data_IF_757402117585
#
_entry.id   IF_757402117585
#
_cell.length_a   1.000
_cell.length_b   1.000
_cell.length_c   1.000
_cell.angle_alpha   90.00
_cell.angle_beta   90.00
_cell.angle_gamma   90.00
#
_symmetry.space_group_name_H-M   'P 1'
#
loop_
_entity.id
_entity.type
_entity.pdbx_description
1 polymer ?
#
# COMPACT_ATOMS: atom_id res chain seq x y z
N UNK A 1 45.66 -21.92 20.35
CA UNK A 1 45.05 -20.36 19.34
C UNK A 1 44.04 -21.21 18.13
N UNK A 2 42.77 -21.82 18.72
CA UNK A 2 41.88 -22.28 17.51
C UNK A 2 41.39 -21.05 17.32
N UNK A 3 41.41 -20.87 15.88
CA UNK A 3 40.21 -19.24 15.40
C UNK A 3 38.95 -20.17 14.63
N UNK A 4 37.64 -19.68 15.99
CA UNK A 4 36.72 -20.49 15.14
C UNK A 4 35.96 -19.51 14.13
N UNK A 5 36.10 -20.19 12.78
CA UNK A 5 35.27 -20.01 11.68
C UNK A 5 33.88 -19.54 12.40
N UNK A 6 33.62 -18.26 11.87
CA UNK A 6 32.33 -17.87 12.17
C UNK A 6 31.72 -17.99 10.61
N UNK A 7 30.10 -19.06 11.23
CA UNK A 7 28.92 -19.20 10.46
C UNK A 7 28.66 -17.82 9.74
N UNK A 8 29.26 -17.36 8.71
CA UNK A 8 27.94 -15.50 7.88
C UNK A 8 26.71 -16.35 7.80
N UNK A 9 26.27 -16.55 8.95
CA UNK A 9 24.78 -16.37 7.86
C UNK A 9 24.00 -15.94 6.94
N UNK A 10 24.16 -16.53 5.87
CA UNK A 10 23.36 -15.54 4.33
C UNK A 10 22.24 -14.33 4.55
N UNK A 11 22.81 -13.00 4.59
CA UNK A 11 21.35 -12.80 4.60
C UNK A 11 20.82 -12.74 3.29
N UNK A 12 19.76 -13.53 4.15
CA UNK A 12 17.94 -13.95 3.18
C UNK A 12 17.51 -12.59 2.91
N UNK A 13 18.16 -12.84 0.91
CA UNK A 13 17.60 -11.72 0.31
C UNK A 13 16.08 -11.31 0.37
N UNK A 14 15.92 -10.19 0.78
CA UNK A 14 14.55 -10.06 1.16
C UNK A 14 14.01 -10.23 -0.31
N UNK A 15 12.49 -10.90 0.01
CA UNK A 15 11.57 -11.41 -0.65
C UNK A 15 11.49 -10.20 -1.48
N UNK A 16 10.91 -10.16 -2.66
CA UNK A 16 10.38 -9.00 -4.13
C UNK A 16 9.30 -9.65 -4.42
N UNK A 17 8.42 -8.65 -5.06
CA UNK A 17 7.15 -8.39 -5.47
C UNK A 17 7.31 -9.39 -6.58
N UNK A 18 8.59 -9.84 -7.76
CA UNK A 18 8.42 -9.68 -9.12
C UNK A 18 7.51 -8.80 -9.50
N UNK A 19 8.03 -9.23 -11.24
CA UNK A 19 7.01 -8.25 -12.33
C UNK A 19 7.22 -9.08 -13.02
N UNK A 20 5.46 -9.27 -13.47
CA UNK A 20 4.61 -8.48 -13.37
C UNK A 20 3.74 -8.55 -12.16
N UNK A 21 3.07 -8.02 -11.27
CA UNK A 21 2.44 -8.30 -10.04
C UNK A 21 1.01 -8.43 -10.26
N UNK A 22 0.34 -8.31 -11.19
CA UNK A 22 -1.13 -8.70 -11.75
C UNK A 22 -0.82 -9.65 -12.85
N UNK A 23 -1.96 -11.15 -12.99
CA UNK A 23 -1.84 -11.97 -13.81
C UNK A 23 -2.34 -11.31 -14.60
N UNK A 24 -2.58 -11.52 -16.30
CA UNK A 24 -3.42 -11.45 -17.11
C UNK A 24 -3.48 -10.65 -18.36
N UNK A 25 -4.08 -9.85 -18.80
CA UNK A 25 -4.10 -8.25 -19.57
C UNK A 25 -4.31 -7.38 -18.84
N UNK A 26 -3.96 -6.83 -18.12
CA UNK A 26 -4.31 -5.72 -17.05
C UNK A 26 -3.54 -4.68 -17.52
N UNK A 27 -4.44 -3.34 -17.61
CA UNK A 27 -3.59 -2.08 -17.73
C UNK A 27 -4.47 -1.34 -17.02
N UNK A 28 -3.53 0.15 -17.38
CA UNK A 28 -3.96 1.40 -16.54
C UNK A 28 -3.80 1.48 -15.01
N UNK A 29 -3.13 0.99 -14.14
CA UNK A 29 -3.43 0.74 -12.89
C UNK A 29 -3.55 2.15 -12.06
N UNK A 30 -4.66 2.37 -11.45
CA UNK A 30 -4.41 3.10 -10.54
C UNK A 30 -4.05 2.39 -9.04
N UNK A 31 -3.36 3.06 -7.87
CA UNK A 31 -2.70 2.51 -6.75
C UNK A 31 -3.33 3.38 -5.51
N UNK A 32 -3.84 2.64 -4.53
CA UNK A 32 -4.34 3.49 -3.33
C UNK A 32 -4.10 2.88 -2.03
N UNK A 33 -4.21 3.13 -1.15
CA UNK A 33 -4.07 2.47 -0.07
C UNK A 33 -5.25 3.22 0.96
N UNK A 34 -6.20 1.73 1.42
CA UNK A 34 -7.58 2.30 2.00
C UNK A 34 -7.46 0.98 3.08
N UNK A 35 -8.13 1.23 4.24
CA UNK A 35 -8.06 0.30 4.98
C UNK A 35 -7.08 -0.85 6.05
N UNK A 36 -5.76 0.00 5.56
CA UNK A 36 -4.63 -1.06 5.89
C UNK A 36 -4.46 -2.07 4.15
N UNK A 37 -4.67 -1.65 3.70
CA UNK A 37 -4.26 -2.18 2.37
C UNK A 37 -4.14 -1.65 1.31
N UNK A 38 -2.84 -1.92 0.78
CA UNK A 38 -2.54 -1.74 -0.99
C UNK A 38 -3.83 -2.26 -1.68
N UNK A 39 -4.42 -1.25 -2.83
CA UNK A 39 -5.44 -1.54 -3.90
C UNK A 39 -5.07 -1.16 -5.40
N UNK A 40 -4.92 -2.18 -6.30
CA UNK A 40 -5.00 -1.37 -7.14
C UNK A 40 -6.47 -1.71 -8.14
N UNK A 41 -6.96 -1.01 -8.97
CA UNK A 41 -7.85 -0.95 -10.17
C UNK A 41 -7.10 -0.59 -11.68
N UNK A 42 -7.59 -1.84 -12.29
CA UNK A 42 -6.75 -1.82 -13.74
C UNK A 42 -8.34 -1.25 -14.53
N UNK A 43 -8.06 -1.03 -15.70
CA UNK A 43 -8.68 -1.59 -17.11
C UNK A 43 -8.52 -3.33 -17.13
N UNK A 44 -9.74 -3.72 -17.13
CA UNK A 44 -9.97 -5.37 -17.41
C UNK A 44 -9.69 -5.41 -19.05
N UNK A 45 -8.83 -6.88 -18.96
CA UNK A 45 -8.93 -7.29 -20.47
C UNK A 45 -10.13 -7.41 -21.01
N UNK A 46 -11.54 -7.49 -20.67
CA UNK A 46 -12.23 -8.15 -21.28
C UNK A 46 -13.16 -6.07 -21.74
N UNK A 47 -12.49 -5.08 -21.45
CA UNK A 47 -12.76 -3.89 -22.02
C UNK A 47 -14.42 -3.65 -21.52
N UNK A 48 -15.10 -4.27 -20.26
CA UNK A 48 -16.26 -4.12 -19.97
C UNK A 48 -16.41 -4.00 -18.22
N UNK A 49 -15.47 -4.84 -17.69
CA UNK A 49 -15.30 -4.69 -15.84
C UNK A 49 -14.52 -4.30 -15.66
N UNK A 50 -14.55 -3.72 -14.49
CA UNK A 50 -13.66 -3.09 -13.44
C UNK A 50 -13.78 -4.19 -12.28
N UNK A 51 -12.10 -4.82 -11.83
CA UNK A 51 -11.31 -5.19 -10.98
C UNK A 51 -11.17 -5.03 -9.63
N UNK A 52 -11.05 -4.74 -8.77
CA UNK A 52 -10.33 -4.66 -7.39
C UNK A 52 -9.06 -5.88 -7.14
N UNK A 53 -8.00 -4.98 -7.07
CA UNK A 53 -6.96 -6.20 -6.44
C UNK A 53 -6.49 -5.50 -5.13
N UNK A 54 -6.39 -6.15 -4.69
CA UNK A 54 -6.14 -5.75 -2.85
C UNK A 54 -4.65 -6.62 -2.38
N UNK A 55 -3.52 -5.90 -1.63
CA UNK A 55 -2.38 -6.59 -1.43
C UNK A 55 -2.53 -6.22 0.57
N UNK A 56 -1.43 -6.78 1.38
CA UNK A 56 -1.44 -6.51 2.45
C UNK A 56 0.57 -6.02 2.27
N UNK A 57 1.18 -6.11 1.38
CA UNK A 57 2.03 -6.12 1.62
C UNK A 57 2.96 -5.72 -0.35
N UNK A 58 2.21 -5.67 -0.86
CA UNK A 58 2.58 -5.11 -2.15
C UNK A 58 3.26 -6.41 -3.21
N UNK A 59 3.31 -7.70 -2.62
CA UNK A 59 3.67 -8.64 -3.54
C UNK A 59 2.45 -9.66 -3.44
N UNK A 60 1.85 -9.66 -2.48
CA UNK A 60 0.17 -11.18 -2.83
C UNK A 60 -0.49 -10.16 -2.79
N UNK A 61 -0.71 -10.32 -3.76
CA UNK A 61 -2.42 -9.57 -4.81
C UNK A 61 -3.74 -10.70 -4.81
N UNK A 62 -4.59 -10.14 -4.33
CA UNK A 62 -5.74 -11.03 -3.84
C UNK A 62 -7.22 -10.43 -5.26
N UNK A 63 -7.45 -11.28 -6.27
CA UNK A 63 -8.59 -10.44 -7.22
C UNK A 63 -9.61 -10.76 -6.33
N UNK A 64 -10.43 -9.42 -5.63
CA UNK A 64 -11.93 -9.05 -4.82
C UNK A 64 -12.61 -9.27 -5.63
N UNK A 65 -12.59 -9.61 -7.40
CA UNK A 65 -13.94 -9.65 -8.06
C UNK A 65 -14.16 -8.48 -8.81
N UNK A 66 -15.40 -8.46 -9.40
CA UNK A 66 -15.87 -7.39 -10.44
C UNK A 66 -16.89 -6.22 -9.35
N UNK A 67 -16.44 -5.05 -9.35
CA UNK A 67 -16.96 -3.80 -8.44
C UNK A 67 -17.63 -3.16 -9.04
N UNK A 68 -17.96 -3.00 -11.13
CA UNK A 68 -18.59 -2.30 -11.41
C UNK A 68 -17.99 -3.41 -12.93
N UNK A 69 -19.46 -3.25 -13.44
CA UNK A 69 -19.89 -3.56 -14.81
C UNK A 69 -20.20 -3.12 -15.77
N UNK A 70 -19.61 -2.01 -16.97
CA UNK A 70 -20.47 -1.02 -17.41
C UNK A 70 -21.22 -1.38 -18.25
N UNK A 71 -21.51 -2.70 -19.07
CA UNK A 71 -22.60 -3.25 -20.07
C UNK A 71 -24.07 -3.43 -19.25
N UNK A 72 -23.56 -3.91 -17.87
CA UNK A 72 -25.08 -3.97 -17.39
C UNK A 72 -25.36 -2.90 -16.18
N UNK A 73 -24.29 -2.14 -15.77
CA UNK A 73 -24.76 -1.49 -14.62
C UNK A 73 -24.65 0.31 -14.66
N UNK A 74 -24.17 0.40 -16.05
CA UNK A 74 -23.77 1.92 -16.48
C UNK A 74 -24.86 2.07 -17.59
N UNK A 75 -25.67 3.46 -17.73
CA UNK A 75 -27.33 3.20 -18.80
C UNK A 75 -26.54 3.98 -19.83
N UNK A 76 -25.37 4.84 -19.69
CA UNK A 76 -25.22 5.49 -20.75
C UNK A 76 -23.89 5.20 -21.50
N UNK A 77 -23.44 3.94 -21.15
CA UNK A 77 -22.23 3.50 -21.81
C UNK A 77 -22.36 1.79 -21.96
N UNK A 78 -21.75 1.37 -23.45
CA UNK A 78 -22.08 -0.34 -23.14
C UNK A 78 -20.42 -0.82 -22.87
N UNK A 79 -19.83 -0.37 -23.42
CA UNK A 79 -18.38 -0.69 -23.28
C UNK A 79 -16.94 0.56 -23.13
N UNK A 80 -15.81 0.09 -23.80
CA UNK A 80 -14.62 0.89 -23.10
C UNK A 80 -14.53 1.59 -22.08
N UNK A 81 -14.68 0.44 -20.82
CA UNK A 81 -14.15 0.31 -19.26
C UNK A 81 -12.72 0.50 -19.45
N UNK A 82 -12.21 1.58 -19.40
CA UNK A 82 -10.95 2.41 -19.37
C UNK A 82 -10.43 3.13 -18.13
N UNK A 83 -9.47 3.08 -17.19
CA UNK A 83 -8.87 3.35 -16.80
C UNK A 83 -9.00 4.40 -15.56
N UNK A 84 -9.34 3.66 -14.57
CA UNK A 84 -10.00 3.89 -13.39
C UNK A 84 -8.88 4.83 -12.45
N UNK A 85 -9.54 5.42 -11.82
CA UNK A 85 -9.56 5.91 -10.40
C UNK A 85 -10.18 6.05 -9.03
N UNK A 86 -9.82 5.43 -8.14
CA UNK A 86 -10.56 4.99 -6.78
C UNK A 86 -9.95 6.28 -5.54
N UNK A 87 -11.15 7.26 -4.79
CA UNK A 87 -10.67 7.74 -4.07
C UNK A 87 -11.90 7.96 -2.83
N UNK A 88 -11.51 8.33 -1.85
CA UNK A 88 -12.19 7.86 -0.17
C UNK A 88 -12.62 9.93 0.08
N UNK A 89 -13.63 9.93 -0.16
CA UNK A 89 -13.90 10.72 0.51
C UNK A 89 -15.22 10.88 1.33
N UNK A 90 -15.56 11.37 2.54
CA UNK A 90 -17.29 11.75 3.57
C UNK A 90 -17.75 9.71 3.27
N UNK A 91 -16.80 9.20 4.05
CA UNK A 91 -17.56 7.97 4.40
C UNK A 91 -17.66 7.27 3.28
N UNK A 92 -17.31 7.40 1.91
CA UNK A 92 -17.54 6.63 1.12
C UNK A 92 -16.58 6.74 -0.09
N UNK A 93 -16.52 5.53 -1.05
CA UNK A 93 -15.67 5.79 -1.83
C UNK A 93 -15.93 5.75 -3.25
N UNK A 94 -14.95 6.91 -4.36
CA UNK A 94 -15.74 7.39 -5.59
C UNK A 94 -14.91 6.68 -6.84
N UNK A 95 -15.44 6.09 -7.37
CA UNK A 95 -14.69 5.04 -8.94
C UNK A 95 -14.90 6.26 -9.51
N UNK A 96 -14.00 7.27 -10.34
CA UNK A 96 -14.10 7.40 -11.73
C UNK A 96 -13.49 6.53 -12.74
N UNK A 97 -14.41 6.27 -13.81
CA UNK A 97 -14.02 5.62 -14.84
C UNK A 97 -14.21 5.96 -16.12
N UNK A 98 -13.36 5.88 -17.60
CA UNK A 98 -13.83 6.00 -18.82
C UNK A 98 -14.70 4.92 -19.37
N UNK A 99 -15.95 5.24 -19.72
CA UNK A 99 -16.76 4.31 -20.10
C UNK A 99 -17.39 4.99 -22.21
N UNK A 100 -16.95 4.56 -23.03
CA UNK A 100 -17.72 4.95 -24.52
C UNK A 100 -17.03 6.59 -24.64
N UNK A 101 -15.60 6.63 -24.19
CA UNK A 101 -14.88 8.16 -24.52
C UNK A 101 -16.27 9.54 -23.32
N UNK A 102 -16.29 8.65 -22.19
CA UNK A 102 -17.06 10.08 -21.42
C UNK A 102 -16.42 9.24 -20.08
N UNK A 103 -16.58 10.63 -19.18
CA UNK A 103 -16.30 10.11 -17.71
C UNK A 103 -17.31 9.63 -16.74
N UNK A 104 -17.70 8.47 -16.22
CA UNK A 104 -18.32 8.27 -15.05
C UNK A 104 -18.09 8.66 -13.90
N UNK A 105 -18.50 8.56 -12.87
CA UNK A 105 -18.47 8.69 -11.44
C UNK A 105 -19.49 7.37 -10.90
N UNK A 106 -18.91 5.68 -10.04
CA UNK A 106 -19.62 5.40 -9.28
C UNK A 106 -19.40 5.81 -7.83
N UNK A 107 -20.45 5.36 -7.25
CA UNK A 107 -20.70 5.57 -5.45
C UNK A 107 -20.19 4.07 -4.92
N UNK A 108 -19.58 3.53 -3.77
CA UNK A 108 -18.87 2.33 -3.25
C UNK A 108 -18.93 2.95 -1.88
N UNK A 109 -19.13 1.51 -1.10
CA UNK A 109 -19.54 1.49 0.25
C UNK A 109 -18.06 0.61 0.83
N UNK A 110 -16.99 0.34 -0.42
CA UNK A 110 -16.00 -0.32 0.37
C UNK A 110 -14.94 -0.20 -0.75
N UNK A 111 -13.81 0.04 -0.82
CA UNK A 111 -13.04 -0.52 -1.68
C UNK A 111 -13.15 -1.44 -2.64
N UNK A 112 -13.35 -2.48 -2.14
CA UNK A 112 -14.18 -3.39 -3.45
C UNK A 112 -15.66 -3.40 -3.68
N UNK A 113 -15.88 -2.50 -3.87
CA UNK A 113 -17.22 -2.03 -4.03
C UNK A 113 -18.44 -2.94 -3.14
N UNK A 114 -19.66 -3.08 -3.35
CA UNK A 114 -20.32 -2.95 -4.91
C UNK A 114 -20.30 -1.27 -5.20
N UNK A 115 -20.16 -1.35 -6.43
CA UNK A 115 -20.14 0.16 -6.88
C UNK A 115 -21.36 0.46 -7.63
N UNK A 116 -22.31 2.01 -7.55
CA UNK A 116 -23.20 2.52 -8.41
C UNK A 116 -22.78 3.48 -9.10
N UNK A 117 -23.14 3.33 -10.16
CA UNK A 117 -23.33 4.67 -11.12
C UNK A 117 -23.96 5.69 -10.66
N UNK A 118 -23.57 7.42 -11.25
CA UNK A 118 -24.35 8.28 -10.58
C UNK A 118 -25.52 8.26 -11.62
N UNK A 119 -25.97 7.46 -12.58
CA UNK A 119 -26.77 7.16 -13.97
C UNK A 119 -26.79 7.92 -14.97
N UNK A 120 -25.63 9.13 -15.16
CA UNK A 120 -25.00 9.69 -16.63
C UNK A 120 -23.48 10.07 -16.64
N UNK A 121 -23.21 10.58 -17.09
CA UNK A 121 -21.75 10.91 -17.06
C UNK A 121 -21.71 12.35 -16.44
N UNK A 122 -20.40 12.08 -15.87
CA UNK A 122 -20.10 13.32 -14.83
C UNK A 122 -18.93 14.23 -16.33
N UNK A 123 -18.51 13.63 -16.98
CA UNK A 123 -17.88 14.54 -18.31
C UNK A 123 -18.39 13.68 -19.47
N UNK A 124 -19.23 14.44 -20.29
CA UNK A 124 -19.70 14.05 -21.62
C UNK A 124 -18.37 13.55 -22.60
N UNK A 125 -18.47 13.13 -23.88
CA UNK A 125 -17.69 13.48 -24.78
C UNK A 125 -17.97 14.46 -25.79
N UNK A 126 -16.29 15.18 -26.18
CA UNK A 126 -16.32 16.21 -26.81
C UNK A 126 -16.27 17.47 -26.22
N UNK A 127 -16.22 17.21 -25.05
CA UNK A 127 -16.12 19.01 -24.38
C UNK A 127 -14.91 19.88 -24.20
N UNK A 128 -14.96 21.12 -25.33
CA UNK A 128 -13.64 21.85 -25.63
C UNK A 128 -12.44 21.28 -26.08
N UNK A 129 -12.77 20.03 -26.99
CA UNK A 129 -11.61 19.63 -27.32
C UNK A 129 -10.78 19.01 -26.48
N UNK A 130 -11.18 18.58 -25.84
CA UNK A 130 -10.11 17.32 -24.56
C UNK A 130 -10.89 16.11 -24.45
N UNK A 131 -10.62 15.01 -24.77
CA UNK A 131 -11.15 13.85 -25.29
C UNK A 131 -11.40 13.19 -23.49
N UNK A 132 -12.65 12.75 -23.18
CA UNK A 132 -13.44 12.69 -21.77
C UNK A 132 -12.95 11.11 -21.45
N UNK A 133 -11.53 10.55 -21.47
CA UNK A 133 -10.71 9.64 -20.78
C UNK A 133 -9.76 9.99 -19.72
N UNK A 134 -9.32 8.79 -19.57
CA UNK A 134 -7.94 8.61 -18.25
C UNK A 134 -8.28 10.14 -16.93
N UNK A 135 -9.80 9.95 -16.15
CA UNK A 135 -10.09 10.28 -15.35
C UNK A 135 -9.12 9.80 -13.98
N UNK A 136 -8.21 11.25 -13.29
CA UNK A 136 -7.66 11.10 -12.18
C UNK A 136 -8.14 12.09 -10.87
N UNK A 137 -7.96 11.28 -9.95
CA UNK A 137 -8.61 12.90 -8.99
C UNK A 137 -7.79 12.89 -7.73
N UNK A 138 -7.42 14.27 -7.50
CA UNK A 138 -6.45 14.72 -6.53
C UNK A 138 -6.95 15.88 -5.96
N UNK A 139 -7.10 14.92 -4.15
CA UNK A 139 -7.43 16.16 -3.32
C UNK A 139 -6.31 16.79 -2.85
N UNK A 140 -6.15 18.20 -2.87
CA UNK A 140 -5.43 19.03 -2.29
C UNK A 140 -5.35 19.22 -0.85
N UNK A 141 -4.62 19.78 0.37
CA UNK A 141 -4.21 19.93 1.40
C UNK A 141 -5.51 20.86 2.32
N UNK A 142 -6.12 21.48 1.32
CA UNK A 142 -7.05 22.76 1.32
C UNK A 142 -8.55 22.10 1.36
N UNK A 143 -8.85 20.64 0.69
CA UNK A 143 -9.86 19.95 0.89
C UNK A 143 -9.98 19.90 -0.63
N UNK A 144 -10.18 21.02 -1.41
CA UNK A 144 -10.23 20.80 -2.73
C UNK A 144 -9.82 19.63 -3.53
N UNK A 145 -11.20 19.09 -3.61
CA UNK A 145 -10.79 17.85 -5.16
C UNK A 145 -10.72 18.50 -6.76
N UNK A 146 -9.34 17.78 -7.18
CA UNK A 146 -9.58 18.43 -8.44
C UNK A 146 -9.77 17.18 -9.84
N UNK A 147 -10.53 16.70 -10.67
CA UNK A 147 -10.74 16.12 -11.62
C UNK A 147 -9.80 16.49 -12.51
N UNK A 148 -8.40 15.62 -12.75
CA UNK A 148 -7.72 15.67 -14.03
C UNK A 148 -8.37 14.41 -15.45
N UNK A 149 -8.14 14.71 -16.63
CA UNK A 149 -8.34 14.05 -17.52
C UNK A 149 -7.87 14.38 -18.79
N UNK A 150 -8.33 13.67 -19.66
CA UNK A 150 -7.53 14.57 -20.91
C UNK A 150 -7.25 13.27 -21.48
N UNK A 151 -6.62 13.05 -22.93
CA UNK A 151 -5.91 12.55 -23.92
C UNK A 151 -6.48 12.36 -25.22
N UNK A 152 -5.46 11.12 -26.04
CA UNK A 152 -5.56 10.97 -27.46
C UNK A 152 -4.93 11.66 -28.60
N UNK A 153 -4.20 10.91 -29.48
CA UNK A 153 -2.80 10.71 -30.25
C UNK A 153 -2.77 11.61 -30.66
N UNK A 154 -1.19 12.29 -30.34
CA UNK A 154 -0.15 13.53 -31.88
C UNK A 154 -0.09 14.45 -30.88
N UNK A 155 -1.79 15.26 -30.27
CA UNK A 155 -1.54 16.44 -29.96
C UNK A 155 -2.53 16.66 -28.87
N UNK A 156 -3.17 15.49 -27.47
CA UNK A 156 -3.66 15.46 -26.47
C UNK A 156 -3.36 16.95 -25.63
N UNK A 157 -4.85 17.31 -25.46
CA UNK A 157 -4.98 17.86 -24.29
C UNK A 157 -5.58 17.19 -22.86
N UNK A 158 -5.01 18.03 -21.87
CA UNK A 158 -5.34 17.77 -20.38
C UNK A 158 -6.39 18.61 -20.03
N UNK A 159 -7.62 18.35 -19.60
CA UNK A 159 -8.61 19.17 -18.90
C UNK A 159 -8.44 19.08 -17.11
N UNK A 160 -8.70 19.89 -16.62
CA UNK A 160 -9.16 20.24 -15.44
C UNK A 160 -10.35 20.81 -14.92
N UNK A 161 -11.01 19.73 -13.84
CA UNK A 161 -12.20 20.51 -12.87
C UNK A 161 -11.99 20.50 -11.84
N UNK A 162 -12.85 21.31 -11.16
CA UNK A 162 -12.91 21.09 -9.12
C UNK A 162 -14.03 20.57 -9.62
N UNK A 163 -14.19 19.53 -8.44
CA UNK A 163 -15.25 18.99 -8.04
C UNK A 163 -15.89 19.43 -6.62
N UNK A 164 -16.98 19.37 -6.37
CA UNK A 164 -18.00 19.38 -5.23
C UNK A 164 -17.50 18.74 -4.59
N UNK A 165 -17.87 19.09 -3.07
CA UNK A 165 -17.46 18.40 -1.92
C UNK A 165 -18.50 16.88 -1.74
N UNK A 166 -19.35 16.67 -2.72
CA UNK A 166 -20.19 15.75 -3.11
C UNK A 166 -19.39 14.61 -4.12
N UNK A 167 -18.50 14.97 -4.31
CA UNK A 167 -17.36 13.90 -5.29
C UNK A 167 -18.10 13.76 -6.88
N UNK A 168 -19.18 14.26 -6.93
CA UNK A 168 -20.66 13.37 -7.96
C UNK A 168 -20.78 14.27 -8.71
N UNK A 169 -20.53 15.79 -8.61
CA UNK A 169 -20.18 16.91 -9.85
C UNK A 169 -19.25 18.19 -9.80
N UNK A 170 -19.14 19.14 -10.70
CA UNK A 170 -18.41 19.99 -11.28
C UNK A 170 -18.56 21.26 -10.33
N UNK A 171 -17.49 21.37 -9.98
CA UNK A 171 -17.33 23.32 -9.95
C UNK A 171 -16.94 23.98 -10.78
N UNK A 172 -18.04 24.86 -11.43
CA UNK A 172 -17.12 25.83 -12.38
C UNK A 172 -17.17 25.04 -13.43
N UNK A 173 -16.20 26.11 -14.34
CA UNK A 173 -15.48 25.76 -15.73
C UNK A 173 -14.81 24.90 -15.78
N UNK A 174 -14.16 24.21 -17.09
CA UNK A 174 -13.10 23.50 -17.51
C UNK A 174 -11.65 24.48 -17.57
N UNK A 175 -11.05 23.78 -16.98
CA UNK A 175 -9.81 24.80 -17.17
C UNK A 175 -8.80 23.33 -18.06
N UNK A 176 -8.38 23.87 -19.19
CA UNK A 176 -7.73 23.40 -20.54
C UNK A 176 -6.15 24.07 -20.02
N UNK A 177 -5.06 23.54 -19.32
CA UNK A 177 -3.80 23.84 -19.47
C UNK A 177 -2.94 22.61 -19.16
N UNK A 178 -2.50 22.24 -20.50
CA UNK A 178 -1.79 21.10 -21.41
C UNK A 178 -0.17 21.21 -21.31
N UNK A 179 0.50 20.05 -20.51
CA UNK A 179 1.91 20.28 -20.13
C UNK A 179 2.46 20.24 -21.58
N UNK A 180 3.85 20.23 -21.99
CA UNK A 180 4.35 19.84 -22.98
C UNK A 180 4.58 18.28 -23.23
N UNK A 181 4.11 17.91 -24.56
CA UNK A 181 5.05 15.99 -24.67
C UNK A 181 3.41 15.65 -24.27
N UNK A 182 2.22 16.31 -23.95
CA UNK A 182 1.10 15.35 -23.33
C UNK A 182 0.58 14.49 -24.07
N UNK A 183 0.58 12.85 -23.77
CA UNK A 183 -0.25 12.37 -24.68
C UNK A 183 -1.93 11.87 -24.14
N UNK A 184 -1.53 11.22 -22.41
CA UNK A 184 -2.81 11.35 -22.06
C UNK A 184 -2.38 10.51 -20.29
N UNK A 185 -3.17 10.15 -19.70
CA UNK A 185 -2.85 9.56 -18.31
C UNK A 185 -2.26 10.32 -17.53
N UNK A 186 -3.02 11.27 -17.03
CA UNK A 186 -2.66 12.42 -15.83
C UNK A 186 -2.03 11.85 -14.63
N UNK A 187 -1.38 12.10 -13.72
CA UNK A 187 -1.33 11.46 -12.49
C UNK A 187 -0.65 12.86 -11.48
N UNK A 188 -1.21 13.64 -10.80
CA UNK A 188 -1.16 14.31 -9.57
C UNK A 188 -0.72 14.03 -8.18
N UNK A 189 0.37 14.06 -7.81
CA UNK A 189 0.61 14.38 -6.61
C UNK A 189 1.33 15.70 -5.94
N UNK A 190 1.56 15.58 -4.56
CA UNK A 190 2.30 16.72 -3.53
C UNK A 190 3.24 16.65 -3.15
N UNK A 191 4.52 17.32 -2.91
CA UNK A 191 5.46 16.98 -2.69
C UNK A 191 6.39 18.76 -1.84
N UNK A 192 6.31 18.48 -0.57
CA UNK A 192 7.08 19.60 0.04
C UNK A 192 6.61 20.95 -1.00
N UNK A 193 5.22 20.90 -0.52
CA UNK A 193 4.54 22.09 -1.15
C UNK A 193 5.30 22.53 -2.88
N UNK A 194 5.03 21.80 -3.75
CA UNK A 194 5.11 21.47 -4.80
C UNK A 194 4.27 20.24 -5.35
N UNK A 195 3.50 20.63 -6.90
CA UNK A 195 2.83 19.71 -6.69
C UNK A 195 3.41 19.31 -8.30
N UNK A 196 3.57 17.97 -8.51
CA UNK A 196 4.63 16.84 -9.56
C UNK A 196 2.83 16.67 -10.53
N UNK A 197 3.06 16.61 -11.54
CA UNK A 197 2.24 16.12 -12.78
C UNK A 197 2.80 15.62 -13.47
N UNK A 198 2.39 14.24 -13.61
CA UNK A 198 2.64 13.29 -14.20
C UNK A 198 2.40 12.94 -15.42
N UNK A 199 2.54 12.50 -16.43
CA UNK A 199 1.31 11.94 -17.55
C UNK A 199 2.94 10.85 -18.93
N UNK A 200 1.46 10.44 -19.62
CA UNK A 200 2.09 9.39 -20.91
C UNK A 200 2.03 10.26 -21.70
N UNK A 201 3.70 9.39 -22.87
CA UNK A 201 3.85 10.53 -23.85
C UNK A 201 4.24 9.66 -25.10
N UNK A 202 3.50 9.50 -26.50
CA UNK A 202 4.20 8.76 -27.45
C UNK A 202 3.06 8.04 -27.69
N UNK A 203 3.25 6.61 -28.40
CA UNK A 203 1.98 6.18 -28.94
C UNK A 203 1.72 4.27 -27.74
N UNK A 204 0.90 4.60 -27.08
CA UNK A 204 0.76 3.81 -25.96
C UNK A 204 0.65 1.84 -26.54
N UNK A 205 0.75 2.45 -27.99
CA UNK A 205 0.55 1.04 -29.04
C UNK A 205 2.55 0.36 -29.18
N UNK A 206 2.76 1.42 -29.00
CA UNK A 206 4.26 0.53 -29.24
C UNK A 206 5.41 0.91 -28.16
N UNK A 207 6.80 0.68 -28.62
CA UNK A 207 7.82 1.15 -27.61
C UNK A 207 8.00 2.80 -26.99
N UNK A 208 7.45 3.57 -27.88
CA UNK A 208 7.47 5.24 -28.10
C UNK A 208 7.01 5.46 -26.66
N UNK A 209 6.23 4.73 -26.20
CA UNK A 209 5.56 5.15 -24.70
C UNK A 209 5.91 5.43 -23.91
N UNK A 210 6.25 6.43 -23.17
CA UNK A 210 6.99 7.16 -21.94
C UNK A 210 6.28 7.47 -20.78
N UNK A 211 6.85 8.12 -19.56
CA UNK A 211 6.13 8.63 -18.67
C UNK A 211 7.15 9.78 -18.52
N UNK A 212 6.13 11.19 -18.39
CA UNK A 212 7.17 12.51 -18.69
C UNK A 212 6.11 13.38 -17.01
N UNK A 213 7.11 14.18 -16.95
CA UNK A 213 6.56 15.01 -15.61
C UNK A 213 6.86 16.62 -15.93
N UNK A 214 6.01 17.35 -14.93
CA UNK A 214 6.11 18.61 -14.70
C UNK A 214 5.96 18.98 -13.32
N UNK A 215 6.51 20.32 -13.02
CA UNK A 215 6.29 20.84 -11.84
C UNK A 215 5.80 22.23 -11.97
N UNK A 216 4.62 22.22 -10.85
CA UNK A 216 3.88 24.41 -10.64
C UNK A 216 4.00 23.88 -8.82
N UNK A 217 3.80 25.49 -8.77
CA UNK A 217 3.29 25.87 -7.16
C UNK A 217 2.18 25.74 -6.99
N UNK A 218 0.97 25.65 -7.84
CA UNK A 218 -0.31 25.23 -7.90
C UNK A 218 -1.06 24.16 -8.68
N UNK A 219 -2.15 23.58 -8.20
CA UNK A 219 -2.84 22.12 -8.97
C UNK A 219 -2.87 22.79 -10.50
N UNK A 220 -3.38 23.71 -10.63
CA UNK A 220 -4.13 24.34 -11.85
C UNK A 220 -2.71 24.66 -13.09
N UNK A 221 -1.86 24.37 -12.29
CA UNK A 221 0.33 24.62 -13.45
C UNK A 221 0.19 26.58 -13.40
N UNK A 222 0.71 27.02 -14.17
CA UNK A 222 0.98 26.42 -15.44
C UNK A 222 2.13 25.43 -14.78
N UNK A 223 2.37 24.61 -15.90
CA UNK A 223 3.32 23.38 -15.54
C UNK A 223 4.59 23.58 -16.12
N UNK A 224 6.28 23.36 -15.57
CA UNK A 224 6.98 23.01 -15.93
C UNK A 224 7.51 22.03 -16.17
N UNK A 225 8.17 21.71 -17.58
CA UNK A 225 8.75 20.58 -17.67
C UNK A 225 9.82 19.85 -17.21
N UNK A 226 9.90 18.76 -16.65
CA UNK A 226 11.17 18.19 -15.52
C UNK A 226 11.89 16.86 -16.50
N UNK A 227 11.42 16.15 -17.84
CA UNK A 227 11.97 15.39 -18.33
C UNK A 227 11.35 14.04 -18.14
N UNK A 228 11.91 12.39 -18.48
CA UNK A 228 10.76 11.50 -18.39
C UNK A 228 11.59 10.88 -17.08
N UNK A 229 10.38 10.27 -17.02
CA UNK A 229 10.36 9.32 -15.55
C UNK A 229 10.90 7.82 -15.72
N UNK A 230 10.02 7.66 -17.00
CA UNK A 230 10.02 5.78 -17.08
C UNK A 230 10.04 6.10 -18.84
N UNK A 231 10.75 5.15 -19.32
CA UNK A 231 11.18 4.51 -20.59
C UNK A 231 11.43 2.89 -21.36
N UNK A 232 11.41 3.00 -22.40
CA UNK A 232 11.28 1.31 -22.89
C UNK A 232 12.89 1.16 -22.48
N UNK A 233 13.49 0.17 -22.33
CA UNK A 233 14.81 -0.44 -22.15
C UNK A 233 15.06 -1.90 -23.32
N UNK A 234 15.77 -2.36 -23.10
CA UNK A 234 16.35 -3.38 -24.18
C UNK A 234 15.30 -4.64 -24.06
N UNK A 235 14.37 -5.07 -22.32
CA UNK A 235 13.04 -6.14 -22.55
C UNK A 235 12.25 -5.45 -22.60
N UNK A 236 11.58 -4.62 -21.73
CA UNK A 236 10.23 -3.78 -21.80
C UNK A 236 10.27 -2.88 -22.58
N UNK A 237 9.37 -2.93 -22.81
CA UNK A 237 8.49 -1.91 -23.89
C UNK A 237 7.38 -0.72 -23.54
N UNK A 238 7.45 0.20 -24.01
CA UNK A 238 5.94 0.68 -24.13
C UNK A 238 5.82 1.49 -22.62
N UNK A 239 6.79 1.54 -21.38
CA UNK A 239 5.96 1.59 -20.34
C UNK A 239 5.07 3.07 -20.11
N UNK A 240 3.94 2.91 -19.36
CA UNK A 240 3.26 4.53 -18.98
C UNK A 240 1.84 3.99 -18.64
N UNK A 241 0.79 4.77 -18.85
CA UNK A 241 -0.31 5.47 -17.86
C UNK A 241 0.01 4.53 -16.38
N UNK A 242 0.60 5.14 -15.51
CA UNK A 242 0.98 5.15 -14.32
C UNK A 242 0.56 5.42 -13.03
N UNK A 243 0.45 5.17 -11.97
CA UNK A 243 0.23 5.70 -10.99
C UNK A 243 1.24 5.95 -9.07
N UNK A 244 1.23 6.42 -8.89
CA UNK A 244 2.46 6.80 -8.03
C UNK A 244 2.25 6.46 -6.65
N UNK A 245 2.67 5.57 -5.91
CA UNK A 245 2.15 5.36 -3.85
C UNK A 245 3.38 5.99 -3.47
N UNK A 246 2.70 6.60 -2.40
CA UNK A 246 4.00 7.03 -1.32
C UNK A 246 3.90 6.15 0.09
N UNK A 247 4.82 5.66 0.33
CA UNK A 247 4.43 4.64 1.61
C UNK A 247 4.12 5.79 2.56
N UNK A 248 3.13 5.15 4.01
CA UNK A 248 2.94 6.15 4.97
C UNK A 248 3.64 6.46 5.31
N UNK A 249 3.82 7.48 6.28
CA UNK A 249 5.06 8.09 7.14
C UNK A 249 6.33 7.85 6.81
N UNK A 250 6.67 7.69 5.39
CA UNK A 250 8.06 7.58 4.75
C UNK A 250 8.15 8.40 3.52
N UNK A 251 9.09 8.83 3.36
CA UNK A 251 9.70 9.55 1.68
C UNK A 251 9.61 8.23 0.90
N UNK A 252 9.38 7.11 0.77
CA UNK A 252 9.42 6.42 -0.01
C UNK A 252 8.25 5.89 -0.99
N UNK A 253 9.18 6.22 -2.30
CA UNK A 253 7.87 6.03 -3.27
C UNK A 253 8.18 4.97 -4.12
N UNK A 254 6.47 4.66 -5.01
CA UNK A 254 6.66 3.64 -5.81
C UNK A 254 6.05 4.32 -6.80
N UNK A 255 6.62 3.47 -8.30
CA UNK A 255 5.49 4.02 -9.68
C UNK A 255 4.68 2.55 -9.98
N UNK A 256 3.45 2.19 -9.84
CA UNK A 256 2.68 1.52 -10.48
C UNK A 256 2.15 1.78 -11.87
N UNK A 257 2.70 1.14 -13.16
CA UNK A 257 2.30 1.32 -14.72
C UNK A 257 2.63 -0.05 -15.47
N UNK A 258 1.49 -0.16 -16.39
CA UNK A 258 1.80 -1.04 -17.36
C UNK A 258 2.57 -1.13 -18.33
N UNK A 259 3.50 -1.87 -18.98
CA UNK A 259 4.48 -2.42 -19.74
C UNK A 259 4.07 -3.10 -20.64
N UNK A 260 4.66 -3.23 -22.08
CA UNK A 260 4.84 -4.48 -22.85
C UNK A 260 6.21 -5.27 -22.33
N UNK A 261 6.39 -7.04 -22.78
CA UNK A 261 7.16 -7.83 -22.81
C UNK A 261 7.68 -8.29 -23.86
N UNK A 262 8.32 -8.77 -23.70
CA UNK A 262 9.22 -9.87 -25.41
C UNK A 262 8.79 -8.94 -26.67
N UNK A 263 8.97 -7.73 -26.65
CA UNK A 263 8.51 -7.04 -28.28
C UNK A 263 7.01 -7.45 -28.60
N UNK A 264 6.50 -8.13 -27.70
CA UNK A 264 4.96 -8.16 -27.86
C UNK A 264 3.83 -7.32 -27.38
N UNK A 265 3.38 -6.29 -28.34
CA UNK A 265 2.13 -5.00 -28.15
C UNK A 265 0.90 -5.55 -28.04
N UNK A 266 0.61 -7.21 -27.84
CA UNK A 266 -0.38 -7.35 -27.66
C UNK A 266 -1.38 -7.09 -26.60
N UNK A 267 -0.53 -7.17 -25.12
CA UNK A 267 -0.61 -7.22 -23.82
C UNK A 267 0.16 -6.70 -22.76
N UNK A 268 -0.76 -5.73 -22.12
CA UNK A 268 -0.12 -5.18 -20.97
C UNK A 268 -0.01 -5.72 -19.69
N UNK A 269 0.99 -5.49 -19.02
CA UNK A 269 1.60 -6.09 -17.65
C UNK A 269 1.38 -5.28 -16.84
N UNK A 270 0.79 -4.96 -15.78
CA UNK A 270 1.35 -4.50 -14.41
C UNK A 270 2.42 -4.46 -13.58
N UNK A 271 3.40 -3.86 -13.65
CA UNK A 271 4.21 -3.92 -12.92
C UNK A 271 4.71 -2.37 -11.79
N UNK A 272 5.77 -2.79 -11.13
CA UNK A 272 5.82 -1.95 -10.03
C UNK A 272 7.52 -1.58 -9.20
N UNK A 273 8.04 -0.49 -9.60
CA UNK A 273 9.38 -0.15 -9.02
C UNK A 273 9.47 0.63 -8.08
N UNK A 274 10.58 1.23 -7.69
CA UNK A 274 10.71 2.48 -6.28
C UNK A 274 10.95 3.58 -7.65
N UNK A 275 10.48 4.49 -7.05
CA UNK A 275 10.56 6.02 -7.36
C UNK A 275 11.64 6.99 -6.57
N UNK A 276 12.70 7.30 -7.04
CA UNK A 276 13.40 8.07 -5.29
C UNK A 276 13.42 9.87 -6.30
N UNK A 277 13.45 10.71 -5.57
CA UNK A 277 14.08 12.10 -5.56
C UNK A 277 15.51 12.57 -5.13
N UNK A 278 15.64 13.65 -6.28
CA UNK A 278 16.90 14.17 -5.82
C UNK A 278 17.18 14.85 -5.05
N UNK A 279 18.18 15.54 -4.35
CA UNK A 279 18.01 16.69 -3.78
C UNK A 279 17.66 17.91 -3.95
N UNK A 280 17.39 18.27 -5.33
CA UNK A 280 16.22 19.19 -5.45
C UNK A 280 15.13 19.59 -5.86
N UNK A 281 15.00 18.03 -5.73
CA UNK A 281 13.05 17.22 -5.71
C UNK A 281 12.71 16.45 -7.40
N UNK A 282 14.03 16.85 -8.23
CA UNK A 282 13.35 16.18 -9.41
C UNK A 282 12.80 14.66 -9.16
N UNK A 283 12.35 13.82 -9.92
CA UNK A 283 12.27 12.20 -10.45
C UNK A 283 13.22 12.05 -10.86
N UNK A 284 14.26 10.98 -9.90
CA UNK A 284 15.09 10.87 -10.66
C UNK A 284 14.88 9.34 -12.05
N UNK A 285 15.13 9.22 -13.18
CA UNK A 285 14.54 8.00 -13.76
C UNK A 285 14.84 6.66 -13.23
N UNK A 286 13.33 6.06 -13.58
CA UNK A 286 13.27 5.09 -13.03
C UNK A 286 13.46 3.45 -14.03
N UNK A 287 14.57 2.82 -13.60
CA UNK A 287 14.78 1.62 -14.33
C UNK A 287 13.57 0.27 -14.04
N UNK A 288 13.05 0.08 -15.18
CA UNK A 288 11.94 -1.38 -15.35
C UNK A 288 12.23 -2.78 -15.15
N UNK A 289 11.87 -3.26 -13.66
CA UNK A 289 13.08 -4.78 -13.30
C UNK A 289 12.21 -6.15 -13.51
N UNK A 290 12.41 -7.11 -13.39
CA UNK A 290 11.85 -8.06 -13.41
C UNK A 290 11.76 -8.62 -11.75
N UNK A 291 12.25 -7.82 -11.33
CA UNK A 291 11.81 -8.54 -9.75
C UNK A 291 11.11 -7.53 -9.24
N UNK A 292 10.82 -6.40 -9.47
CA UNK A 292 9.84 -5.12 -8.78
C UNK A 292 10.83 -4.99 -7.76
N UNK A 293 9.72 -5.06 -6.19
CA UNK A 293 10.43 -4.32 -5.52
C UNK A 293 10.32 -4.80 -4.19
N UNK A 294 10.79 -4.74 -2.60
CA UNK A 294 10.94 -5.56 -1.88
C UNK A 294 9.43 -5.41 -0.95
N UNK A 295 8.48 -6.46 -0.69
CA UNK A 295 7.58 -7.00 0.17
C UNK A 295 7.44 -5.74 1.46
N UNK A 296 6.62 -5.17 1.07
CA UNK A 296 6.74 -3.96 2.49
C UNK A 296 5.05 -3.86 2.70
N UNK A 297 4.91 -5.08 4.10
CA UNK A 297 3.53 -4.34 4.46
C UNK A 297 3.39 -3.20 5.02
N UNK A 298 2.02 -2.93 5.26
CA UNK A 298 1.82 -1.15 6.13
C UNK A 298 1.46 -1.21 7.51
N UNK A 299 2.48 -0.45 7.89
CA UNK A 299 2.47 -0.17 9.39
C UNK A 299 0.91 0.68 10.22
N UNK A 300 0.93 -0.06 11.31
CA UNK A 300 0.12 0.79 12.05
C UNK A 300 0.36 1.20 13.39
N UNK A 301 -0.02 2.45 13.16
CA UNK A 301 -0.10 3.27 14.87
C UNK A 301 -0.42 2.80 16.08
N UNK A 302 0.72 2.43 17.33
CA UNK A 302 0.22 2.15 18.67
C UNK A 302 0.29 4.04 19.15
N UNK A 303 -0.35 3.83 20.22
CA UNK A 303 -0.23 4.73 21.60
C UNK A 303 1.09 4.92 22.31
N UNK A 304 1.84 5.07 22.39
CA UNK A 304 2.89 4.77 23.22
C UNK A 304 3.17 5.51 24.55
N UNK A 305 3.94 5.54 25.34
CA UNK A 305 3.88 5.75 26.94
C UNK A 305 2.97 5.11 27.81
N UNK A 306 1.84 4.32 27.23
CA UNK A 306 0.67 3.52 27.79
C UNK A 306 0.73 1.85 28.34
N UNK A 307 0.82 1.44 29.49
CA UNK A 307 0.78 0.39 30.16
C UNK A 307 -0.35 -0.25 29.04
N UNK A 308 -0.43 -1.80 28.59
CA UNK A 308 -1.30 -2.70 28.03
C UNK A 308 -0.93 -3.87 28.26
N UNK A 309 -1.98 -4.77 28.18
CA UNK A 309 -1.66 -5.85 27.84
C UNK A 309 -2.20 -6.64 26.30
N UNK A 310 -1.52 -7.30 26.13
CA UNK A 310 -1.85 -8.34 24.84
C UNK A 310 -2.18 -9.25 24.88
N UNK A 311 -3.73 -10.00 24.50
CA UNK A 311 -4.67 -10.69 24.44
C UNK A 311 -4.79 -11.51 23.07
N UNK A 312 -4.89 -12.73 23.49
CA UNK A 312 -4.68 -13.87 22.17
C UNK A 312 -6.37 -13.21 21.49
N UNK A 313 -6.31 -13.50 20.27
CA UNK A 313 -7.26 -13.95 19.30
C UNK A 313 -8.29 -14.91 18.97
N UNK A 314 -7.01 -15.85 19.31
CA UNK A 314 -7.04 -17.78 18.12
C UNK A 314 -8.52 -18.16 18.88
N UNK A 315 -8.87 -18.13 18.45
CA UNK A 315 -10.99 -19.14 18.87
C UNK A 315 -10.41 -19.95 19.50
N UNK A 316 -11.29 -19.75 20.98
CA UNK A 316 -10.79 -20.85 22.01
C UNK A 316 -9.41 -20.94 22.87
N UNK A 317 -9.06 -19.86 22.46
CA UNK A 317 -7.50 -19.46 23.66
C UNK A 317 -7.72 -17.53 23.98
N UNK A 318 -9.30 -16.58 24.19
CA UNK A 318 -9.53 -15.50 23.85
C UNK A 318 -8.72 -15.17 25.37
N UNK A 319 -8.82 -16.20 26.54
CA UNK A 319 -8.98 -15.58 28.08
C UNK A 319 -7.01 -15.33 28.43
N UNK A 320 -6.90 -15.92 26.67
CA UNK A 320 -5.00 -16.09 27.16
C UNK A 320 -4.42 -14.78 27.02
N UNK A 321 -3.66 -14.50 27.64
CA UNK A 321 -2.47 -12.98 27.30
C UNK A 321 -0.97 -13.40 27.36
N UNK A 322 -0.52 -12.54 26.54
CA UNK A 322 1.26 -12.22 26.62
C UNK A 322 1.54 -12.48 27.90
N UNK A 323 2.53 -12.96 28.80
CA UNK A 323 3.35 -12.54 29.89
C UNK A 323 4.47 -13.37 29.57
N UNK A 324 5.65 -12.74 30.43
CA UNK A 324 7.10 -12.88 30.35
C UNK A 324 6.97 -14.10 31.86
N UNK A 325 7.21 -15.44 31.99
CA UNK A 325 8.05 -16.56 32.97
C UNK A 325 8.79 -17.08 32.62
N UNK A 326 9.66 -17.21 33.76
CA UNK A 326 11.19 -17.79 33.71
C UNK A 326 12.16 -16.81 32.79
N UNK A 327 11.91 -15.48 32.66
CA UNK A 327 13.07 -15.03 31.55
C UNK A 327 11.84 -15.42 29.45
N UNK A 328 11.42 -16.40 29.85
CA UNK A 328 10.44 -16.69 28.45
C UNK A 328 9.27 -15.80 28.39
N UNK A 329 8.70 -15.07 26.82
CA UNK A 329 8.06 -14.80 26.31
C UNK A 329 7.07 -16.21 26.28
N UNK A 330 5.42 -16.15 27.13
CA UNK A 330 4.72 -17.32 26.87
C UNK A 330 3.33 -16.57 27.08
N UNK A 331 1.80 -17.45 26.78
CA UNK A 331 0.30 -16.97 26.83
C UNK A 331 0.10 -17.90 27.91
N UNK A 332 -1.03 -17.30 28.96
CA UNK A 332 -1.51 -17.60 29.93
C UNK A 332 -2.81 -17.28 29.92
N UNK A 333 -3.87 -17.80 30.60
CA UNK A 333 -4.98 -17.40 30.95
C UNK A 333 -4.82 -16.67 31.86
N UNK A 334 -5.49 -15.23 31.95
CA UNK A 334 -5.70 -14.28 33.16
C UNK A 334 -7.18 -13.96 33.29
N UNK A 335 -7.70 -13.57 34.15
CA UNK A 335 -8.59 -13.50 34.79
C UNK A 335 -8.84 -12.26 36.29
N UNK A 336 -9.48 -11.53 36.97
CA UNK A 336 -10.06 -10.72 37.76
C UNK A 336 -9.23 -11.70 38.91
N UNK A 337 -9.23 -13.07 39.14
CA UNK A 337 -8.63 -13.57 40.46
C UNK A 337 -7.32 -14.00 40.29
N UNK A 338 -6.66 -13.64 39.04
CA UNK A 338 -5.25 -14.07 38.78
C UNK A 338 -4.30 -13.36 40.10
N UNK A 339 -3.35 -13.51 40.25
CA UNK A 339 -1.95 -12.92 41.19
C UNK A 339 -1.82 -12.04 40.43
N UNK A 340 -1.34 -10.85 41.74
CA UNK A 340 -1.26 -9.88 41.18
C UNK A 340 0.41 -10.03 40.23
N UNK A 341 1.12 -10.39 40.66
CA UNK A 341 2.65 -10.74 39.74
C UNK A 341 2.10 -11.25 38.81
N UNK A 342 1.14 -12.26 37.97
CA UNK A 342 0.46 -12.55 36.79
C UNK A 342 0.29 -11.26 36.28
N UNK A 343 -0.43 -10.62 36.68
CA UNK A 343 -0.88 -9.35 35.72
C UNK A 343 0.10 -8.37 35.93
N UNK A 344 1.13 -8.40 36.68
CA UNK A 344 2.42 -7.94 35.98
C UNK A 344 3.25 -7.92 35.37
N UNK A 345 2.80 -9.80 35.48
CA UNK A 345 4.24 -10.19 34.14
C UNK A 345 3.13 -9.89 32.54
N UNK A 346 2.04 -10.07 32.71
CA UNK A 346 1.37 -9.66 31.32
C UNK A 346 1.09 -8.51 30.87
N UNK A 347 1.38 -7.44 32.16
CA UNK A 347 1.60 -6.10 31.66
C UNK A 347 2.87 -5.19 30.93
N UNK A 348 2.95 -4.50 29.85
CA UNK A 348 3.89 -4.05 29.19
C UNK A 348 3.35 -2.62 28.77
N UNK A 349 4.44 -1.58 28.96
CA UNK A 349 4.59 -0.29 28.43
C UNK A 349 5.10 -0.24 27.00
N UNK A 350 3.81 -0.13 26.24
CA UNK A 350 4.47 0.14 24.50
C UNK A 350 5.57 1.56 24.75
N UNK A 351 6.16 1.52 24.51
CA UNK A 351 7.54 2.52 23.66
C UNK A 351 7.92 2.55 22.16
N UNK A 352 8.70 4.26 21.80
CA UNK A 352 9.24 4.00 20.93
C UNK A 352 10.06 2.66 20.49
N UNK A 353 10.31 2.41 18.99
CA UNK A 353 11.05 1.12 19.02
C UNK A 353 12.60 1.34 19.51
N UNK A 354 13.21 0.39 20.25
CA UNK A 354 14.97 0.82 20.40
C UNK A 354 15.27 0.68 19.12
N UNK A 355 15.05 0.13 18.00
CA UNK A 355 15.85 0.28 16.61
C UNK A 355 15.40 1.62 15.77
N UNK A 356 14.16 1.83 16.04
CA UNK A 356 13.78 2.43 15.13
C UNK A 356 12.11 3.05 15.42
N UNK A 357 12.14 4.16 15.69
CA UNK A 357 10.88 4.97 17.02
C UNK A 357 9.51 4.98 16.12
N UNK A 358 9.29 4.82 14.92
CA UNK A 358 8.26 4.21 13.92
C UNK A 358 7.57 3.15 14.29
N UNK A 359 8.66 1.91 15.20
CA UNK A 359 8.01 0.71 15.26
C UNK A 359 8.16 0.99 16.82
N UNK A 360 7.86 -0.13 17.40
CA UNK A 360 7.29 -0.44 18.79
C UNK A 360 8.26 -1.58 19.97
N UNK A 361 8.56 -0.91 20.90
CA UNK A 361 8.76 -2.06 22.12
C UNK A 361 8.28 -2.25 23.03
N UNK A 362 8.44 -3.32 23.51
CA UNK A 362 7.52 -3.86 25.17
C UNK A 362 8.28 -3.99 26.34
N UNK A 363 8.23 -2.83 26.90
CA UNK A 363 8.82 -2.51 28.23
C UNK A 363 8.34 -3.41 29.29
N UNK A 364 8.75 -4.40 30.23
CA UNK A 364 7.68 -4.99 31.24
C UNK A 364 7.53 -4.18 32.37
N UNK A 365 6.38 -4.33 32.93
CA UNK A 365 5.77 -3.50 34.06
C UNK A 365 6.54 -3.60 34.78
N UNK A 366 6.68 -4.73 35.59
CA UNK A 366 7.71 -5.10 36.43
C UNK A 366 9.28 -5.36 37.04
N UNK A 367 9.81 -5.32 35.57
CA UNK A 367 10.71 -5.33 35.63
C UNK A 367 11.31 -4.00 34.34
N UNK A 368 10.91 -2.77 34.56
CA UNK A 368 11.60 -1.57 34.16
C UNK A 368 13.20 -1.66 33.25
N UNK A 369 13.16 -1.06 32.27
CA UNK A 369 14.01 -1.33 31.66
C UNK A 369 14.58 -3.27 31.06
N UNK A 370 13.69 -3.96 30.78
CA UNK A 370 13.66 -5.08 30.31
C UNK A 370 12.52 -5.24 29.37
N UNK A 371 13.14 -5.44 27.52
CA UNK A 371 11.90 -5.38 26.73
C UNK A 371 11.43 -7.28 26.70
N UNK A 372 10.53 -7.51 25.92
CA UNK A 372 10.40 -8.40 24.98
C UNK A 372 11.33 -8.27 23.80
N UNK A 373 11.82 -9.48 22.89
CA UNK A 373 13.16 -9.40 22.33
C UNK A 373 12.87 -10.95 21.53
N UNK A 374 13.41 -10.95 20.65
CA UNK A 374 13.58 -12.48 20.14
C UNK A 374 15.20 -12.74 20.27
N UNK A 375 15.36 -14.50 20.54
CA UNK A 375 16.67 -14.50 20.43
C UNK A 375 16.19 -15.98 20.14
N UNK A 376 17.11 -16.73 18.56
CA UNK A 376 16.76 -18.04 18.00
C UNK A 376 15.20 -17.95 17.50
N UNK A 377 14.64 -16.92 17.72
CA UNK A 377 13.07 -16.97 16.99
C UNK A 377 12.50 -17.30 18.39
N UNK A 378 12.76 -17.12 19.48
CA UNK A 378 11.77 -17.22 20.95
C UNK A 378 12.10 -15.93 21.45
N UNK A 379 10.60 -15.82 21.83
CA UNK A 379 10.81 -14.35 22.64
C UNK A 379 10.69 -14.34 24.25
N UNK A 380 11.74 -13.97 24.67
CA UNK A 380 12.32 -13.54 26.20
C UNK A 380 12.03 -12.37 26.66
N UNK A 381 11.91 -12.13 27.61
CA UNK A 381 12.30 -11.06 28.35
C UNK A 381 13.62 -10.40 28.83
N UNK A 382 14.15 -9.91 28.61
CA UNK A 382 16.13 -9.15 28.74
C UNK A 382 15.83 -7.55 29.02
N UNK A 383 16.76 -7.65 29.91
CA UNK A 383 17.81 -5.67 30.07
C UNK A 383 18.53 -6.07 28.45
N UNK A 384 18.56 -4.98 28.01
CA UNK A 384 19.35 -3.96 26.93
C UNK A 384 20.81 -4.48 27.45
N UNK A 385 21.33 -4.77 25.95
CA UNK A 385 23.12 -4.97 26.46
C UNK A 385 23.96 -3.82 26.02
N UNK A 386 23.17 -2.88 25.58
CA UNK A 386 23.61 -1.75 24.78
C UNK A 386 23.94 -2.03 23.01
N UNK A 387 24.25 -3.45 22.58
CA UNK A 387 24.02 -3.51 21.75
C UNK A 387 23.19 -3.22 20.62
N UNK A 388 23.35 -3.37 19.02
CA UNK A 388 22.41 -2.89 18.26
C UNK A 388 21.80 -3.92 18.10
N UNK A 389 22.26 -4.71 18.29
CA UNK A 389 21.72 -6.35 17.80
C UNK A 389 20.26 -6.82 18.81
N UNK A 390 20.71 -6.15 20.06
CA UNK A 390 19.48 -5.65 21.38
C UNK A 390 18.24 -5.29 20.46
N UNK A 391 18.74 -4.06 20.21
CA UNK A 391 17.66 -2.98 19.93
C UNK A 391 16.93 -3.59 18.46
N UNK A 392 17.80 -4.31 17.73
CA UNK A 392 16.62 -5.20 16.42
C UNK A 392 15.63 -6.08 16.99
N UNK A 393 16.78 -6.99 18.14
CA UNK A 393 15.72 -7.95 18.26
C UNK A 393 14.36 -7.37 19.07
N UNK A 394 14.73 -6.63 19.76
CA UNK A 394 13.67 -5.76 20.80
C UNK A 394 12.02 -5.16 19.91
N UNK A 395 12.60 -4.53 18.83
CA UNK A 395 11.51 -4.24 17.78
C UNK A 395 10.70 -4.52 16.92
N UNK A 396 9.80 -3.92 17.24
CA UNK A 396 8.65 -5.01 16.31
C UNK A 396 7.94 -3.73 15.62
N UNK A 397 7.43 -3.80 14.38
CA UNK A 397 6.49 -2.92 13.69
C UNK A 397 5.30 -3.48 13.88
N UNK A 398 3.85 -2.67 14.35
CA UNK A 398 2.54 -3.11 14.66
C UNK A 398 2.31 -2.74 12.92
N UNK A 399 0.81 -3.62 12.85
CA UNK A 399 0.46 -3.84 11.53
C UNK A 399 -1.01 -4.23 11.74
N UNK A 400 -1.90 -3.85 10.61
CA UNK A 400 -3.54 -4.37 11.06
C UNK A 400 -3.37 -6.06 11.22
N UNK A 401 -4.03 -6.72 11.98
CA UNK A 401 -3.66 -7.35 12.20
C UNK A 401 -4.21 -8.69 10.87
N UNK A 402 -3.62 -10.03 10.90
CA UNK A 402 -3.42 -10.84 9.65
C UNK A 402 -4.83 -11.35 9.44
N UNK A 403 -5.28 -11.25 10.39
CA UNK A 403 -7.04 -12.12 10.56
C UNK A 403 -7.96 -10.74 9.87
N UNK A 404 -7.45 -9.40 9.62
CA UNK A 404 -8.31 -8.49 9.31
C UNK A 404 -9.14 -7.55 10.20
N UNK A 405 -8.90 -7.87 11.61
CA UNK A 405 -9.16 -7.07 12.92
C UNK A 405 -7.67 -7.17 14.06
N UNK A 406 -7.77 -6.63 14.81
CA UNK A 406 -6.53 -6.66 16.14
C UNK A 406 -5.47 -5.85 15.16
N UNK A 407 -4.10 -6.55 15.79
CA UNK A 407 -2.68 -6.02 15.65
C UNK A 407 -1.77 -7.03 15.49
N UNK A 408 -1.19 -7.23 14.30
CA UNK A 408 0.19 -8.16 14.06
C UNK A 408 1.21 -7.27 14.62
N UNK A 409 2.50 -8.24 15.13
CA UNK A 409 3.67 -7.38 15.85
C UNK A 409 4.58 -8.36 14.47
N UNK A 410 4.79 -7.73 13.24
CA UNK A 410 6.41 -7.77 12.33
C UNK A 410 7.44 -7.72 13.05
N UNK A 411 8.43 -8.69 13.39
CA UNK A 411 10.10 -8.56 13.64
C UNK A 411 10.70 -7.28 12.64
N UNK A 412 11.57 -6.24 13.35
CA UNK A 412 12.36 -5.50 12.56
C UNK A 412 13.13 -5.70 11.82
N UNK A 413 14.08 -6.54 11.77
CA UNK A 413 15.00 -8.00 11.84
C UNK A 413 14.77 -8.95 11.15
N UNK A 414 13.56 -9.22 11.01
CA UNK A 414 13.48 -10.51 10.48
C UNK A 414 12.00 -10.16 9.83
N UNK A 415 11.77 -9.27 8.68
CA UNK A 415 10.97 -9.11 7.73
C UNK A 415 9.60 -9.38 7.77
N UNK A 416 9.76 -11.18 7.51
CA UNK A 416 8.61 -12.16 7.08
C UNK A 416 8.57 -12.52 8.54
N UNK A 417 8.78 -12.62 9.55
CA UNK A 417 8.08 -13.69 11.00
C UNK A 417 7.92 -12.24 11.73
N UNK A 418 6.40 -12.55 12.30
CA UNK A 418 5.52 -12.32 13.00
C UNK A 418 5.50 -12.60 14.75
N UNK A 419 5.80 -11.89 15.88
CA UNK A 419 5.11 -12.54 17.28
C UNK A 419 3.88 -13.33 16.89
N UNK A 420 3.95 -14.75 17.32
CA UNK A 420 3.13 -16.22 17.46
C UNK A 420 2.82 -16.34 18.62
N UNK A 421 1.80 -16.83 18.93
CA UNK A 421 1.62 -17.81 19.99
C UNK A 421 1.54 -19.21 19.27
N UNK A 422 2.16 -20.52 20.11
CA UNK A 422 2.14 -21.54 19.83
C UNK A 422 2.17 -22.39 21.27
N UNK A 423 1.41 -23.83 20.92
CA UNK A 423 1.24 -24.26 22.38
C UNK A 423 2.01 -24.15 23.56
N UNK A 424 1.58 -22.39 23.89
CA UNK A 424 1.52 -21.64 25.03
C UNK A 424 2.54 -20.72 24.62
N UNK A 425 3.77 -21.23 24.07
CA UNK A 425 4.75 -19.89 24.07
C UNK A 425 4.70 -19.24 22.76
N UNK A 426 5.79 -17.83 23.04
CA UNK A 426 5.86 -16.83 21.83
C UNK A 426 7.32 -17.14 21.66
N UNK A 427 6.89 -17.02 19.84
CA UNK A 427 8.16 -17.05 18.68
C UNK A 427 7.86 -16.07 17.94
N UNK A 428 8.95 -15.67 17.26
CA UNK A 428 8.78 -14.88 15.83
C UNK A 428 8.57 -16.24 14.88
N UNK A 429 7.65 -16.28 13.96
CA UNK A 429 7.21 -16.94 12.93
C UNK A 429 6.67 -16.86 11.74
N UNK A 430 7.02 -17.55 11.00
CA UNK A 430 6.57 -17.29 9.23
C UNK A 430 5.50 -18.29 8.92
N UNK A 431 4.67 -18.07 8.39
CA UNK A 431 3.53 -19.41 7.98
C UNK A 431 4.47 -20.60 6.49
N UNK A 432 5.65 -20.66 6.87
CA UNK A 432 6.33 -21.89 5.44
C UNK A 432 6.46 -22.78 5.87
N UNK A 433 5.80 -22.88 7.62
CA UNK A 433 6.23 -24.63 8.29
C UNK A 433 7.38 -25.26 7.88
N UNK A 434 8.43 -24.64 8.02
CA UNK A 434 10.01 -24.71 8.26
C UNK A 434 10.21 -25.48 9.71
N UNK A 435 9.51 -24.66 10.60
CA UNK A 435 10.03 -24.74 12.03
C UNK A 435 8.54 -25.39 12.68
N UNK A 436 8.74 -26.18 13.73
CA UNK A 436 7.37 -26.72 14.74
C UNK A 436 6.45 -25.49 14.98
N UNK A 437 6.92 -24.12 15.19
CA UNK A 437 6.55 -22.78 15.51
C UNK A 437 5.84 -22.31 14.21
N UNK A 438 6.67 -22.49 12.85
CA UNK A 438 6.00 -21.88 11.46
C UNK A 438 4.55 -22.73 11.00
N UNK A 439 3.64 -23.19 11.81
CA UNK A 439 2.54 -23.93 11.21
C UNK A 439 1.36 -23.54 10.75
N UNK A 440 1.44 -23.48 9.27
CA UNK A 440 0.48 -22.75 8.76
C UNK A 440 -0.83 -23.16 9.30
N UNK A 441 -1.78 -24.14 9.50
CA UNK A 441 -2.98 -24.38 9.80
C UNK A 441 -3.80 -23.30 10.98
N UNK A 442 -3.04 -22.03 11.53
CA UNK A 442 -3.31 -21.55 12.46
C UNK A 442 -2.78 -19.91 13.05
N UNK A 443 -1.91 -20.35 11.38
CA UNK A 443 -1.02 -18.85 11.68
C UNK A 443 -1.84 -17.56 11.86
N UNK A 444 -2.66 -16.92 10.88
CA UNK A 444 -3.25 -16.13 10.95
C UNK A 444 -3.96 -15.82 12.82
N UNK A 445 -5.01 -16.52 13.09
CA UNK A 445 -5.11 -15.94 14.38
C UNK A 445 -4.06 -16.11 14.90
N UNK A 446 -3.15 -16.59 15.39
CA UNK A 446 -2.38 -17.00 16.07
C UNK A 446 -1.15 -15.85 16.03
N UNK A 447 -1.20 -15.02 15.27
CA UNK A 447 0.03 -13.95 14.87
C UNK A 447 -0.41 -12.43 15.27
N UNK A 448 -2.35 -12.72 15.72
CA UNK A 448 -3.16 -11.43 15.71
C UNK A 448 -3.77 -11.31 17.07
N UNK A 449 -3.63 -10.06 17.51
CA UNK A 449 -3.49 -9.51 19.16
C UNK A 449 -4.49 -8.63 19.04
N UNK A 450 -4.79 -8.52 20.34
CA UNK A 450 -5.72 -7.21 20.96
C UNK A 450 -4.78 -6.92 22.38
N UNK A 451 -4.50 -5.45 21.54
CA UNK A 451 -4.36 -5.02 22.66
C UNK A 451 -5.87 -4.42 23.87
N UNK A 452 -5.59 -4.67 25.39
CA UNK A 452 -6.79 -3.85 26.01
C UNK A 452 -6.02 -3.67 26.75
N UNK A 453 -7.15 -3.14 28.09
CA UNK A 453 -6.64 -2.43 29.63
C UNK A 453 -5.65 -3.17 30.10
N UNK A 454 -4.92 -2.89 30.81
CA UNK A 454 -3.63 -3.30 31.38
C UNK A 454 -4.49 -4.49 32.44
N UNK A 455 -3.67 -5.56 33.09
CA UNK A 455 -4.19 -6.18 33.68
C UNK A 455 -3.73 -6.18 35.50
N UNK A 456 -2.32 -5.30 35.03
CA UNK A 456 -1.90 -3.77 36.05
C UNK A 456 -1.38 -2.47 35.71
N UNK A 457 -2.51 -1.61 35.62
CA UNK A 457 -2.06 -0.07 35.49
C UNK A 457 -1.04 0.72 36.01
#
# INVERSE_FOLDING_TARGET
MMIGSGLLVPNASAATTGNPILPGNQADPSIKIFEGRYWIYPSGFDNNRFHAWSSTDLSHWVDEGVILDVGSQVSWADTRAWAPDMVYRNGKYYFYFAADVQIGVAVCDSPKGPCTDTGKPLVPAGLSGVESIDPMVFIDDDGQAYLYYGGSAGQGKMGIYRLNGDMVSLNGGQIVQTPLNFTEASWVHKRNGVYYLSYSNGCYCDSSYNVQYATSSSPLGPWTHRGTILSSNDVYKGPGHHAFLRYPGSDDWYIVYHRYENNDFSQRKVAIDRMFYGANGTIQPVTMTSQGVETRPLRTSLTTNVFQSIQVTTPGFTDNFIRHRDGLGVTTVMNASSPLLDKQDATFKIVPGLADAGCYSFESKNYPGHYLRHSSYRIHLDAPDGSRLFALDATFCAQRGLSGSGISFLSYNYPDRYIRHINGELWIASNSGLYSWDNPASYTPDVTWALVSPWAP
#
